data_IF_364316058572
#
_entry.id   IF_364316058572
#
_cell.length_a   1.000
_cell.length_b   1.000
_cell.length_c   1.000
_cell.angle_alpha   90.00
_cell.angle_beta   90.00
_cell.angle_gamma   90.00
#
_symmetry.space_group_name_H-M   'P 1'
#
loop_
_entity.id
_entity.type
_entity.pdbx_description
1 polymer ?
#
# COMPACT_ATOMS: atom_id res chain seq x y z
N UNK A 1 46.11 18.97 32.68
CA UNK A 1 44.38 18.81 32.69
C UNK A 1 44.43 18.36 31.61
N UNK A 2 45.48 18.44 30.45
CA UNK A 2 44.93 17.89 28.52
C UNK A 2 44.64 16.64 29.17
N UNK A 3 45.05 15.75 29.96
CA UNK A 3 44.59 13.95 29.48
C UNK A 3 43.32 13.49 29.93
N UNK A 4 42.37 14.36 30.76
CA UNK A 4 41.15 14.38 30.81
C UNK A 4 40.14 14.93 30.00
N UNK A 5 40.41 15.79 29.79
CA UNK A 5 40.10 16.08 27.97
C UNK A 5 39.77 15.22 27.11
N UNK A 6 41.38 14.59 26.27
CA UNK A 6 41.49 13.79 25.23
C UNK A 6 40.02 12.25 25.77
N UNK A 7 40.30 11.91 26.98
CA UNK A 7 39.62 10.73 27.33
C UNK A 7 38.07 11.15 26.60
N UNK A 8 37.62 12.22 27.32
CA UNK A 8 36.20 12.81 27.22
C UNK A 8 35.53 12.82 25.51
N UNK A 9 36.69 13.57 25.05
CA UNK A 9 36.49 13.26 23.69
C UNK A 9 36.55 12.05 22.59
N UNK A 10 37.63 11.14 23.55
CA UNK A 10 37.50 10.00 22.61
C UNK A 10 36.35 9.22 22.85
N UNK A 11 35.56 9.27 24.26
CA UNK A 11 34.19 8.37 24.38
C UNK A 11 32.91 8.99 23.62
N UNK A 12 32.73 10.35 23.43
CA UNK A 12 32.21 11.00 22.63
C UNK A 12 32.39 10.50 21.31
N UNK A 13 33.57 10.42 21.01
CA UNK A 13 33.63 10.12 19.39
C UNK A 13 32.94 8.25 18.91
N UNK A 14 33.79 7.52 20.11
CA UNK A 14 32.74 6.14 19.92
C UNK A 14 31.09 6.03 20.07
N UNK A 15 30.50 6.82 21.46
CA UNK A 15 29.23 6.84 21.58
C UNK A 15 28.71 7.14 20.44
N UNK A 16 29.44 8.55 19.46
CA UNK A 16 28.45 8.89 17.92
C UNK A 16 28.97 8.05 17.21
N UNK A 17 29.48 6.96 16.89
CA UNK A 17 30.10 6.10 16.23
C UNK A 17 29.03 5.28 16.16
N UNK A 18 28.58 4.60 17.20
CA UNK A 18 28.02 3.72 17.86
C UNK A 18 26.37 3.93 17.21
N UNK A 19 26.18 5.11 17.57
CA UNK A 19 24.59 5.45 17.12
C UNK A 19 24.66 6.06 15.75
N UNK A 20 25.89 6.38 15.08
CA UNK A 20 25.51 6.25 13.39
C UNK A 20 25.29 4.54 13.60
N UNK A 21 26.13 3.60 13.32
CA UNK A 21 26.19 2.66 13.43
C UNK A 21 25.04 1.78 13.37
N UNK A 22 24.18 2.13 14.57
CA UNK A 22 22.69 1.34 15.12
C UNK A 22 21.73 1.83 14.36
N UNK A 23 21.84 3.72 13.42
CA UNK A 23 20.99 4.43 12.86
C UNK A 23 20.88 3.74 11.87
N UNK A 24 22.02 3.31 11.17
CA UNK A 24 22.50 2.70 10.02
C UNK A 24 21.61 1.13 9.52
N UNK A 25 21.87 0.42 10.80
CA UNK A 25 21.28 -0.90 10.99
C UNK A 25 19.62 -0.77 10.46
N UNK A 26 19.53 0.34 11.68
CA UNK A 26 18.03 0.11 11.65
C UNK A 26 17.28 0.84 10.35
N UNK A 27 17.61 1.60 9.81
CA UNK A 27 17.33 2.15 8.76
C UNK A 27 17.53 1.06 7.38
N UNK A 28 18.45 -0.02 7.08
CA UNK A 28 18.79 -1.38 6.76
C UNK A 28 17.39 -1.90 6.81
N UNK A 29 17.26 -2.52 7.95
CA UNK A 29 16.17 -3.19 8.48
C UNK A 29 14.74 -2.28 8.10
N UNK A 30 14.70 -0.81 7.84
CA UNK A 30 13.09 -0.69 7.51
C UNK A 30 13.34 -0.71 6.02
N UNK A 31 14.21 -0.44 5.18
CA UNK A 31 14.00 -0.80 3.90
C UNK A 31 13.64 -2.29 3.27
N UNK A 32 14.06 -3.31 4.14
CA UNK A 32 13.71 -4.67 4.47
C UNK A 32 12.53 -4.74 4.08
N UNK A 33 12.19 -4.62 5.62
CA UNK A 33 10.45 -4.42 6.15
C UNK A 33 9.71 -3.67 5.12
N UNK A 34 10.08 -2.58 4.52
CA UNK A 34 9.25 -1.95 3.26
C UNK A 34 9.43 -2.53 2.00
N UNK A 35 10.39 -3.54 1.59
CA UNK A 35 10.32 -4.27 0.26
C UNK A 35 9.31 -5.82 1.20
N UNK A 36 9.02 -6.47 1.91
CA UNK A 36 8.71 -7.83 2.27
C UNK A 36 7.05 -6.96 2.23
N UNK A 37 6.74 -5.79 2.87
CA UNK A 37 5.36 -5.08 2.59
C UNK A 37 4.62 -5.40 1.19
N UNK A 38 5.92 -4.94 0.39
CA UNK A 38 5.13 -4.64 -1.20
C UNK A 38 5.07 -5.98 -1.76
N UNK A 39 5.64 -6.85 -1.47
CA UNK A 39 6.11 -8.69 -1.74
C UNK A 39 4.68 -8.67 -1.14
N UNK A 40 4.24 -9.14 0.08
CA UNK A 40 3.04 -9.36 0.81
C UNK A 40 1.61 -8.46 -0.43
N UNK A 41 1.65 -7.34 0.00
CA UNK A 41 0.71 -6.47 -0.87
C UNK A 41 0.53 -7.01 -2.13
N UNK A 42 1.53 -7.43 -2.99
CA UNK A 42 1.03 -8.11 -4.59
C UNK A 42 0.50 -8.93 -4.34
N UNK A 43 1.05 -10.04 -3.56
CA UNK A 43 0.39 -11.08 -3.65
C UNK A 43 -1.53 -10.96 -3.23
N UNK A 44 -1.29 -10.13 -2.27
CA UNK A 44 -2.87 -10.38 -2.19
C UNK A 44 -3.39 -9.55 -3.09
N UNK A 45 -2.82 -8.94 -3.78
CA UNK A 45 -3.16 -8.03 -5.18
C UNK A 45 -3.84 -9.21 -6.22
N UNK A 46 -2.97 -9.95 -6.54
CA UNK A 46 -3.20 -10.96 -7.38
C UNK A 46 -4.14 -12.00 -7.03
N UNK A 47 -4.06 -12.33 -5.67
CA UNK A 47 -4.85 -13.51 -4.82
C UNK A 47 -6.36 -12.97 -5.25
N UNK A 48 -6.76 -11.66 -5.12
CA UNK A 48 -7.63 -11.00 -5.08
C UNK A 48 -8.15 -10.96 -6.39
N UNK A 49 -7.02 -10.52 -7.12
CA UNK A 49 -7.29 -10.67 -8.95
C UNK A 49 -7.77 -12.01 -9.63
N UNK A 50 -7.21 -12.99 -8.87
CA UNK A 50 -7.72 -14.52 -9.43
C UNK A 50 -8.95 -15.09 -8.83
N UNK A 51 -9.36 -14.24 -7.82
CA UNK A 51 -10.72 -14.69 -6.94
C UNK A 51 -11.75 -13.87 -7.81
N UNK A 52 -11.78 -12.69 -8.07
CA UNK A 52 -12.53 -11.71 -9.09
C UNK A 52 -12.48 -12.28 -10.41
N UNK A 53 -11.31 -13.71 -10.95
CA UNK A 53 -11.60 -14.16 -12.46
C UNK A 53 -12.47 -14.89 -12.45
N UNK A 54 -12.46 -15.22 -10.87
CA UNK A 54 -13.15 -16.95 -10.86
C UNK A 54 -14.77 -16.41 -10.16
N UNK A 55 -15.03 -15.62 -9.69
CA UNK A 55 -16.51 -15.34 -9.15
C UNK A 55 -17.47 -13.76 -9.48
N UNK A 56 -17.15 -13.83 -10.74
CA UNK A 56 -17.19 -12.46 -11.21
C UNK A 56 -18.62 -11.90 -10.95
N UNK A 57 -19.36 -12.80 -10.49
CA UNK A 57 -20.31 -12.71 -10.12
C UNK A 57 -21.01 -12.07 -8.67
N UNK A 58 -20.34 -12.31 -7.70
CA UNK A 58 -20.35 -12.05 -6.51
C UNK A 58 -19.45 -11.03 -5.92
N UNK A 59 -18.96 -10.57 -7.05
CA UNK A 59 -17.72 -9.09 -6.77
C UNK A 59 -18.29 -7.62 -6.77
N UNK A 60 -19.79 -7.95 -7.75
CA UNK A 60 -20.22 -6.61 -7.86
C UNK A 60 -20.61 -6.22 -6.29
N UNK A 61 -21.01 -7.09 -5.54
CA UNK A 61 -21.90 -6.38 -4.52
C UNK A 61 -20.57 -6.04 -3.19
N UNK A 62 -19.67 -5.79 -2.98
CA UNK A 62 -18.77 -5.74 -1.94
C UNK A 62 -18.65 -6.51 -0.93
N UNK A 63 -19.35 -7.62 -0.68
CA UNK A 63 -19.99 -8.61 0.59
C UNK A 63 -18.70 -9.13 0.68
N UNK A 64 -17.66 -9.36 0.15
CA UNK A 64 -16.39 -9.90 0.52
C UNK A 64 -15.43 -9.45 1.73
N UNK A 65 -16.02 -8.23 1.92
CA UNK A 65 -15.48 -7.14 2.90
C UNK A 65 -15.72 -7.63 4.59
N UNK A 66 -17.17 -8.35 4.55
CA UNK A 66 -17.57 -8.60 5.37
C UNK A 66 -16.78 -9.70 6.14
N UNK A 67 -16.71 -11.23 5.40
CA UNK A 67 -15.78 -12.10 6.31
C UNK A 67 -14.35 -11.75 6.20
N UNK A 68 -13.76 -11.23 5.15
CA UNK A 68 -12.74 -10.00 5.34
C UNK A 68 -12.33 -9.32 6.74
N UNK A 69 -13.59 -8.67 7.02
CA UNK A 69 -13.51 -8.05 8.25
C UNK A 69 -13.58 -8.71 9.43
N UNK A 70 -14.56 -10.03 9.52
CA UNK A 70 -14.49 -10.61 10.79
C UNK A 70 -13.43 -11.17 10.94
N UNK A 71 -12.47 -11.70 10.29
CA UNK A 71 -11.38 -12.58 10.01
C UNK A 71 -10.45 -11.87 10.53
N UNK A 72 -9.99 -10.50 10.02
CA UNK A 72 -9.25 -9.28 10.51
C UNK A 72 -9.47 -8.85 12.32
N UNK A 73 -10.86 -8.94 12.64
CA UNK A 73 -11.46 -9.13 13.96
C UNK A 73 -10.66 -9.88 14.90
N UNK A 74 -10.52 -11.24 14.12
CA UNK A 74 -10.18 -12.66 15.13
C UNK A 74 -9.02 -12.70 15.00
N UNK A 75 -8.23 -12.20 14.11
CA UNK A 75 -6.73 -12.14 14.28
C UNK A 75 -5.95 -11.07 15.22
N UNK A 76 -7.00 -10.09 15.09
CA UNK A 76 -6.46 -8.34 15.98
C UNK A 76 -6.28 -8.74 17.18
N UNK A 77 -7.62 -9.87 17.58
CA UNK A 77 -8.46 -10.27 19.59
C UNK A 77 -6.85 -11.22 19.83
N UNK A 78 -6.49 -12.18 18.99
CA UNK A 78 -5.90 -13.33 19.05
C UNK A 78 -4.45 -12.68 19.44
N UNK A 79 -3.62 -12.06 18.33
CA UNK A 79 -2.54 -11.49 17.90
C UNK A 79 -2.18 -10.61 19.43
N UNK A 80 -3.16 -9.32 19.69
CA UNK A 80 -2.94 -8.20 20.50
C UNK A 80 -3.50 -8.50 21.67
N UNK A 81 -4.13 -9.68 21.95
CA UNK A 81 -3.54 -10.73 22.94
C UNK A 81 -2.65 -10.99 24.17
N UNK A 82 -1.76 -11.85 22.93
CA UNK A 82 -0.75 -12.36 22.97
C UNK A 82 0.81 -11.51 23.11
N UNK A 83 0.59 -9.88 22.09
CA UNK A 83 2.15 -9.11 22.23
C UNK A 83 1.38 -7.84 23.30
N UNK A 84 0.28 -7.44 23.46
CA UNK A 84 0.02 -6.25 23.90
C UNK A 84 -0.97 -6.46 25.30
N UNK A 85 -0.70 -7.20 25.65
CA UNK A 85 -1.78 -7.99 26.88
C UNK A 85 -3.05 -7.44 27.12
N UNK A 86 -3.64 -6.95 26.04
CA UNK A 86 -4.52 -5.72 25.96
C UNK A 86 -5.35 -5.25 24.72
N UNK A 87 -6.10 -5.11 24.35
CA UNK A 87 -7.03 -4.23 23.48
C UNK A 87 -7.82 -3.16 23.99
N UNK A 88 -7.27 -1.85 23.13
CA UNK A 88 -7.58 -0.53 23.99
C UNK A 88 -8.56 -0.77 23.69
N UNK A 89 -9.84 -0.18 24.89
CA UNK A 89 -11.10 0.26 24.71
C UNK A 89 -11.21 1.58 23.90
N UNK A 90 -12.50 1.89 23.90
CA UNK A 90 -13.05 3.04 23.01
C UNK A 90 -12.45 4.39 23.92
N UNK A 91 -12.38 3.92 25.36
CA UNK A 91 -12.49 4.74 26.76
C UNK A 91 -10.79 5.08 26.74
N UNK A 92 -9.99 4.19 26.30
CA UNK A 92 -8.72 4.60 26.53
C UNK A 92 -7.45 5.48 26.15
N UNK A 93 -8.47 6.13 24.80
CA UNK A 93 -7.91 6.83 23.61
C UNK A 93 -8.05 8.81 24.21
N UNK A 94 -7.24 9.46 23.63
CA UNK A 94 -7.17 10.59 23.26
C UNK A 94 -8.10 10.80 22.31
N UNK A 95 -9.31 11.71 22.65
CA UNK A 95 -10.50 11.70 21.20
C UNK A 95 -9.84 12.53 19.91
N UNK A 96 -8.40 12.68 20.42
CA UNK A 96 -8.15 12.93 18.78
C UNK A 96 -7.30 12.23 17.99
N UNK A 97 -6.88 10.93 19.00
CA UNK A 97 -6.59 9.56 18.67
C UNK A 97 -7.94 8.68 18.30
N UNK A 98 -8.78 8.55 19.04
CA UNK A 98 -9.70 8.08 18.41
C UNK A 98 -10.66 8.43 16.83
N UNK A 99 -10.65 9.81 16.58
CA UNK A 99 -11.08 10.60 15.38
C UNK A 99 -9.94 9.89 13.84
N UNK A 100 -8.72 9.63 14.37
CA UNK A 100 -7.62 9.22 13.34
C UNK A 100 -7.98 8.01 13.14
N UNK A 101 -7.86 7.08 14.24
CA UNK A 101 -8.67 5.50 13.83
C UNK A 101 -9.70 5.39 13.24
N UNK A 102 -10.98 6.23 13.33
CA UNK A 102 -12.00 6.25 12.47
C UNK A 102 -11.63 6.81 11.39
N UNK A 103 -11.03 8.15 11.30
CA UNK A 103 -10.94 8.70 9.46
C UNK A 103 -9.52 7.79 8.99
N UNK A 104 -9.12 6.43 9.79
CA UNK A 104 -8.26 5.83 8.71
C UNK A 104 -8.82 4.54 8.66
N UNK A 105 -10.16 4.01 9.17
CA UNK A 105 -11.13 3.00 8.63
C UNK A 105 -11.97 3.16 8.16
N UNK A 106 -12.51 4.62 7.42
CA UNK A 106 -13.21 4.89 6.72
C UNK A 106 -11.97 4.60 5.49
N UNK A 107 -11.37 5.56 5.51
CA UNK A 107 -10.39 5.86 4.37
C UNK A 107 -9.77 4.61 3.37
N UNK A 108 -9.74 3.37 4.70
CA UNK A 108 -9.22 2.22 4.08
C UNK A 108 -10.49 1.89 3.33
N UNK A 109 -11.45 1.15 4.02
CA UNK A 109 -12.92 0.87 3.53
C UNK A 109 -13.03 1.29 1.88
N UNK A 110 -13.10 2.47 2.05
CA UNK A 110 -13.57 3.64 0.23
C UNK A 110 -12.42 3.42 0.15
N UNK A 111 -10.98 3.27 0.30
CA UNK A 111 -9.47 2.75 -0.88
C UNK A 111 -10.10 1.67 -1.29
N UNK A 112 -10.34 0.56 -0.62
CA UNK A 112 -10.41 -0.95 -0.62
C UNK A 112 -11.47 -1.05 -1.90
N UNK A 113 -12.92 -0.35 -1.26
CA UNK A 113 -14.05 -0.56 -2.68
C UNK A 113 -13.59 -0.05 -4.06
N UNK A 114 -12.71 1.42 -3.87
CA UNK A 114 -12.29 1.74 -5.63
C UNK A 114 -10.92 0.40 -5.89
N UNK A 115 -10.14 0.73 -5.01
CA UNK A 115 -9.29 -0.99 -5.67
C UNK A 115 -10.07 -1.87 -6.27
N UNK A 116 -11.07 -2.52 -5.62
CA UNK A 116 -11.29 -3.96 -6.24
C UNK A 116 -12.23 -3.50 -7.63
N UNK A 117 -13.03 -2.31 -7.73
CA UNK A 117 -13.53 -2.11 -8.80
C UNK A 117 -12.54 -1.77 -10.20
N UNK A 118 -11.52 -1.29 -9.63
CA UNK A 118 -10.12 -0.69 -10.64
C UNK A 118 -9.88 -2.27 -11.19
N UNK A 119 -9.23 -3.27 -10.24
CA UNK A 119 -8.84 -4.63 -10.64
C UNK A 119 -10.04 -5.73 -11.38
N UNK A 120 -10.98 -5.51 -10.94
CA UNK A 120 -12.13 -5.88 -11.88
C UNK A 120 -12.27 -5.40 -13.14
N UNK A 121 -11.95 -4.55 -13.60
CA UNK A 121 -11.91 -3.79 -15.25
C UNK A 121 -10.48 -3.63 -15.38
N UNK A 122 -9.23 -3.41 -15.16
CA UNK A 122 -8.42 -3.34 -15.44
C UNK A 122 -7.21 -4.44 -15.55
N UNK A 123 -6.21 -4.38 -15.97
CA UNK A 123 -4.80 -5.47 -15.47
C UNK A 123 -4.37 -4.81 -14.41
N UNK A 124 -4.14 -6.11 -13.68
CA UNK A 124 -3.24 -5.78 -12.05
C UNK A 124 -1.98 -5.49 -12.60
N UNK A 125 -1.73 -5.36 -13.70
CA UNK A 125 0.12 -4.35 -13.74
C UNK A 125 -0.64 -3.01 -14.30
N UNK A 126 -1.53 -3.14 -15.18
CA UNK A 126 -2.15 -1.42 -15.40
C UNK A 126 -2.04 -0.67 -14.01
N UNK A 127 -2.84 -0.89 -13.09
CA UNK A 127 -3.70 -1.07 -11.94
C UNK A 127 -2.17 -0.56 -10.70
N UNK A 128 -1.40 -1.49 -10.56
CA UNK A 128 -0.21 -1.19 -9.92
C UNK A 128 0.53 -0.01 -10.52
N UNK A 129 0.77 0.03 -12.06
CA UNK A 129 1.39 1.10 -12.45
C UNK A 129 1.03 2.73 -12.30
N UNK A 130 -0.55 2.54 -12.45
CA UNK A 130 -1.32 3.88 -12.31
C UNK A 130 -1.12 4.19 -10.82
N UNK A 131 -1.13 3.30 -9.71
CA UNK A 131 -0.91 3.49 -8.24
C UNK A 131 0.74 3.73 -8.44
N UNK A 132 1.84 3.77 -9.20
CA UNK A 132 2.93 4.32 -9.14
C UNK A 132 3.07 6.38 -9.09
N UNK A 133 1.45 6.77 -9.13
CA UNK A 133 1.32 7.98 -9.13
C UNK A 133 1.19 8.15 -7.27
N UNK A 134 0.71 7.29 -6.74
CA UNK A 134 0.75 7.16 -5.07
C UNK A 134 2.15 8.43 -4.36
N UNK A 135 3.48 7.70 -4.83
CA UNK A 135 4.41 8.37 -4.53
C UNK A 135 4.41 10.00 -4.40
N UNK A 136 3.85 10.05 -5.07
CA UNK A 136 3.74 11.93 -5.45
C UNK A 136 3.13 12.40 -4.27
N UNK A 137 1.59 12.38 -4.26
CA UNK A 137 0.69 12.47 -3.03
C UNK A 137 1.46 12.30 -2.31
N UNK A 138 1.70 10.95 -1.81
CA UNK A 138 2.67 10.54 0.01
C UNK A 138 3.84 11.98 0.38
N UNK A 139 5.06 11.93 -0.67
CA UNK A 139 5.81 12.97 -0.59
C UNK A 139 5.40 14.37 -0.24
N UNK A 140 4.16 14.38 -1.01
CA UNK A 140 3.75 16.22 -1.16
C UNK A 140 2.92 15.84 0.15
N UNK A 141 2.27 15.30 0.47
CA UNK A 141 1.62 15.45 1.87
C UNK A 141 2.45 15.14 3.40
N UNK A 142 3.18 14.72 3.09
CA UNK A 142 4.40 14.56 4.16
C UNK A 142 5.22 15.45 4.23
N UNK A 143 5.54 16.75 3.55
CA UNK A 143 6.04 17.95 3.66
C UNK A 143 5.38 18.46 4.35
N UNK A 144 3.87 19.06 3.56
CA UNK A 144 2.89 19.72 4.33
C UNK A 144 2.36 19.32 5.59
N UNK A 145 2.11 17.77 6.12
CA UNK A 145 1.31 17.48 7.09
C UNK A 145 2.47 17.34 8.17
N UNK A 146 3.14 15.75 7.75
CA UNK A 146 4.29 15.59 8.63
C UNK A 146 5.88 16.75 8.74
N UNK A 147 5.56 17.79 8.10
CA UNK A 147 7.14 18.79 8.14
C UNK A 147 8.02 18.02 7.90
N UNK A 148 8.01 16.60 7.12
CA UNK A 148 9.12 16.11 6.61
C UNK A 148 10.51 17.00 5.76
N UNK A 149 11.24 16.68 5.74
CA UNK A 149 12.42 17.64 4.46
C UNK A 149 12.31 17.08 3.44
N UNK A 150 12.03 18.69 2.19
CA UNK A 150 12.00 17.61 1.13
C UNK A 150 14.03 17.54 0.49
N UNK A 151 13.63 16.26 -0.66
CA UNK A 151 14.87 16.68 -0.64
C UNK A 151 14.87 16.61 -2.71
N UNK A 152 15.70 17.22 -3.27
CA UNK A 152 15.29 17.14 -5.09
C UNK A 152 15.15 16.00 -5.63
N UNK A 153 15.71 15.25 -5.20
CA UNK A 153 15.93 13.32 -5.36
C UNK A 153 14.15 13.04 -6.10
N UNK A 154 13.84 13.53 -4.87
CA UNK A 154 12.25 12.56 -4.81
C UNK A 154 11.99 13.09 -6.51
N UNK A 155 11.96 14.15 -6.99
CA UNK A 155 11.56 15.08 -8.35
C UNK A 155 11.67 14.34 -9.04
N UNK A 156 12.92 13.41 -9.40
CA UNK A 156 13.11 12.30 -10.36
C UNK A 156 12.60 11.27 -10.67
N UNK A 157 12.52 10.78 -8.83
CA UNK A 157 11.83 9.80 -9.51
C UNK A 157 10.21 9.96 -9.37
N UNK A 158 9.62 10.69 -8.84
CA UNK A 158 8.84 11.50 -9.52
C UNK A 158 8.25 11.15 -11.12
N UNK A 159 8.83 11.90 -11.96
CA UNK A 159 9.23 12.18 -13.44
C UNK A 159 9.65 10.65 -13.75
N UNK A 160 10.63 10.00 -13.24
CA UNK A 160 10.46 8.61 -13.89
C UNK A 160 9.23 7.44 -13.92
N UNK A 161 8.41 8.24 -12.36
CA UNK A 161 7.25 7.30 -12.05
C UNK A 161 6.22 7.68 -13.06
N UNK A 162 6.25 8.85 -13.88
CA UNK A 162 5.21 9.57 -14.34
C UNK A 162 5.48 8.94 -15.92
N UNK A 163 6.68 8.66 -16.38
CA UNK A 163 7.38 8.79 -17.24
C UNK A 163 7.06 6.81 -17.79
N UNK A 164 7.54 6.26 -16.84
CA UNK A 164 7.16 5.27 -16.92
C UNK A 164 5.58 4.49 -16.94
N UNK A 165 4.92 5.55 -16.29
CA UNK A 165 3.64 5.05 -16.46
C UNK A 165 2.46 5.37 -17.44
N UNK A 166 3.26 6.36 -18.09
CA UNK A 166 2.49 6.82 -19.39
C UNK A 166 2.72 5.52 -20.51
N UNK A 167 3.83 5.55 -20.50
CA UNK A 167 4.48 4.43 -21.83
C UNK A 167 3.56 3.07 -21.63
N UNK A 168 3.10 2.87 -20.21
CA UNK A 168 2.68 1.48 -20.08
C UNK A 168 1.11 1.58 -20.52
N UNK A 169 0.37 2.64 -19.73
CA UNK A 169 -1.30 3.20 -20.18
C UNK A 169 -1.56 3.28 -21.75
N UNK A 170 -0.04 3.94 -22.10
CA UNK A 170 -0.45 4.18 -23.86
C UNK A 170 -0.81 2.49 -24.72
N UNK A 171 0.08 1.59 -24.56
CA UNK A 171 0.11 0.61 -24.73
C UNK A 171 -1.25 -0.58 -24.40
N UNK A 172 -1.57 -0.53 -23.17
CA UNK A 172 -2.99 -0.86 -22.92
C UNK A 172 -3.69 -0.47 -23.60
N UNK A 173 -4.45 0.71 -24.33
CA UNK A 173 -5.02 1.40 -24.25
C UNK A 173 -5.62 0.69 -25.95
N UNK A 174 -3.96 1.14 -27.04
CA UNK A 174 -3.83 0.36 -28.17
C UNK A 174 -4.54 -1.49 -28.35
N UNK A 175 -4.25 -2.03 -27.34
CA UNK A 175 -4.43 -3.26 -27.32
C UNK A 175 -6.16 -3.40 -27.61
N UNK A 176 -6.59 -2.16 -26.35
CA UNK A 176 -8.11 -2.87 -26.40
C UNK A 176 -9.04 -2.31 -27.69
N UNK A 177 -8.45 -1.43 -28.04
CA UNK A 177 -9.01 -0.63 -29.54
C UNK A 177 -8.55 -1.22 -30.55
N UNK A 178 -7.58 -2.39 -30.54
CA UNK A 178 -7.90 -3.38 -31.79
C UNK A 178 -8.61 -4.88 -31.88
N UNK A 179 -8.21 -5.17 -29.90
CA UNK A 179 -9.43 -6.16 -29.87
C UNK A 179 -10.66 -6.06 -30.43
N UNK A 180 -11.62 -4.61 -29.98
CA UNK A 180 -12.92 -3.89 -30.66
C UNK A 180 -13.10 -3.82 -31.77
N UNK A 181 -12.13 -3.81 -32.43
CA UNK A 181 -12.63 -3.74 -34.36
C UNK A 181 -13.92 -4.68 -34.72
N UNK A 182 -14.41 -5.50 -33.79
CA UNK A 182 -15.33 -6.37 -34.21
C UNK A 182 -17.03 -5.98 -33.94
N UNK A 183 -17.25 -4.82 -32.72
CA UNK A 183 -18.49 -4.03 -32.88
C UNK A 183 -18.55 -3.19 -32.21
N UNK A 184 -19.05 -1.34 -32.44
CA UNK A 184 -19.03 0.03 -32.34
C UNK A 184 -19.93 -0.45 -31.14
N UNK A 185 -20.54 -1.40 -30.76
CA UNK A 185 -21.18 -1.61 -28.95
C UNK A 185 -20.59 -2.15 -28.13
N UNK A 186 -19.57 -2.89 -28.51
CA UNK A 186 -18.99 -3.81 -27.85
C UNK A 186 -17.14 -2.77 -27.20
N UNK A 187 -17.37 -1.89 -28.49
CA UNK A 187 -15.74 -0.70 -28.21
C UNK A 187 -16.55 0.30 -27.33
N UNK A 188 -17.85 0.18 -27.35
CA UNK A 188 -18.27 1.86 -26.20
C UNK A 188 -18.23 0.97 -24.80
N UNK A 189 -18.98 -0.16 -24.60
CA UNK A 189 -19.26 -0.79 -23.21
C UNK A 189 -17.65 -1.12 -22.28
N UNK A 190 -16.82 -1.43 -23.41
CA UNK A 190 -15.50 -1.76 -22.97
C UNK A 190 -14.71 -0.59 -22.66
N UNK A 191 -14.52 0.39 -23.49
CA UNK A 191 -14.28 1.88 -22.91
C UNK A 191 -14.81 2.37 -21.81
N UNK A 192 -16.25 2.26 -21.53
CA UNK A 192 -16.95 2.72 -19.93
C UNK A 192 -16.35 2.07 -19.23
N UNK A 193 -15.90 0.64 -18.71
CA UNK A 193 -15.62 -0.16 -17.90
C UNK A 193 -13.95 0.41 -17.67
N UNK A 194 -13.52 0.55 -19.15
CA UNK A 194 -11.84 1.32 -18.16
C UNK A 194 -11.52 2.57 -18.05
N UNK A 195 -12.53 3.30 -18.19
CA UNK A 195 -12.55 4.70 -17.87
C UNK A 195 -13.02 4.47 -16.64
N UNK A 196 -14.21 3.69 -15.71
CA UNK A 196 -14.56 3.54 -14.80
C UNK A 196 -13.11 2.81 -13.87
N UNK A 197 -12.18 1.99 -14.55
CA UNK A 197 -11.29 0.97 -13.87
C UNK A 197 -10.43 2.27 -13.67
N UNK A 198 -9.74 3.16 -14.14
CA UNK A 198 -8.54 4.36 -14.32
C UNK A 198 -9.41 5.38 -13.23
N UNK A 199 -10.68 5.89 -13.40
CA UNK A 199 -11.06 6.60 -12.39
C UNK A 199 -11.13 6.38 -10.64
N UNK A 200 -11.17 4.79 -10.82
CA UNK A 200 -11.53 4.34 -9.57
C UNK A 200 -10.20 4.21 -8.66
N UNK A 201 -8.60 3.56 -9.61
CA UNK A 201 -7.66 3.74 -9.26
C UNK A 201 -7.22 4.76 -8.87
N UNK A 202 -7.56 5.95 -9.43
CA UNK A 202 -7.06 7.56 -9.14
C UNK A 202 -7.91 7.91 -8.11
N UNK A 203 -8.91 7.52 -7.52
CA UNK A 203 -9.74 8.10 -6.44
C UNK A 203 -8.88 7.11 -4.97
N UNK A 204 -8.86 5.56 -5.15
CA UNK A 204 -8.00 4.66 -4.56
C UNK A 204 -6.90 5.55 -4.22
N UNK A 205 -5.83 5.88 -5.33
CA UNK A 205 -4.51 6.38 -4.89
C UNK A 205 -4.32 7.45 -3.84
N UNK A 206 -5.63 8.76 -4.07
CA UNK A 206 -5.71 9.52 -3.15
C UNK A 206 -6.50 9.39 -1.46
N UNK A 207 -7.22 8.38 -1.54
CA UNK A 207 -7.62 8.04 -0.26
C UNK A 207 -6.11 7.27 0.32
N UNK A 208 -5.55 6.32 -0.80
CA UNK A 208 -4.93 5.68 0.49
C UNK A 208 -3.19 6.47 0.55
N UNK A 209 -3.15 7.70 -0.20
CA UNK A 209 -1.95 8.56 0.00
C UNK A 209 -2.43 9.24 1.92
N UNK A 210 -4.39 9.76 2.07
CA UNK A 210 -4.06 10.20 3.45
C UNK A 210 -4.46 8.99 4.52
N UNK A 211 -4.65 7.60 4.13
CA UNK A 211 -4.19 6.17 5.50
C UNK A 211 -3.26 6.08 5.30
N UNK A 212 -2.14 6.19 4.34
CA UNK A 212 -0.89 5.91 4.81
C UNK A 212 -0.11 7.33 5.89
N UNK A 213 -0.38 8.48 5.62
CA UNK A 213 -0.37 9.96 6.08
C UNK A 213 -0.74 9.69 7.78
N UNK A 214 -1.98 9.24 7.95
CA UNK A 214 -2.65 8.94 9.30
C UNK A 214 -1.91 7.69 9.79
N UNK A 215 -1.85 6.52 9.12
CA UNK A 215 -0.83 5.47 9.57
C UNK A 215 0.37 5.82 10.11
N UNK A 216 1.59 6.97 9.67
CA UNK A 216 2.49 7.23 9.96
C UNK A 216 2.35 8.02 11.42
N UNK A 217 1.17 9.02 11.38
CA UNK A 217 1.11 9.78 12.41
C UNK A 217 0.47 9.21 13.85
N UNK A 218 -0.46 7.84 13.49
CA UNK A 218 -0.70 6.99 14.60
C UNK A 218 0.55 5.42 14.84
N UNK A 219 1.85 5.15 14.02
CA UNK A 219 2.19 4.15 14.69
C UNK A 219 2.88 4.18 15.36
N UNK A 220 3.75 5.26 15.77
CA UNK A 220 4.22 5.18 17.21
C UNK A 220 3.42 5.86 18.72
N UNK A 221 1.92 5.65 18.34
CA UNK A 221 1.13 6.37 19.61
C UNK A 221 -0.17 4.89 19.29
N UNK A 222 -0.27 4.17 18.38
CA UNK A 222 -1.65 2.97 18.80
C UNK A 222 -1.04 1.46 18.40
N UNK A 223 -0.93 0.75 19.13
CA UNK A 223 -0.81 -0.99 18.84
C UNK A 223 -1.00 -0.93 17.42
N UNK A 224 -0.72 -1.61 16.35
CA UNK A 224 -0.97 -2.04 14.90
C UNK A 224 -2.39 -3.10 15.20
N UNK A 225 -2.06 -3.92 16.24
CA UNK A 225 -3.15 -4.92 16.71
C UNK A 225 -4.54 -3.93 16.77
N UNK A 226 -4.96 -3.08 18.02
CA UNK A 226 -5.86 -1.87 17.95
C UNK A 226 -6.32 -1.16 16.68
N UNK A 227 -5.02 -0.87 15.77
CA UNK A 227 -5.88 -0.42 14.54
C UNK A 227 -6.46 -0.90 14.07
N UNK A 228 -5.87 -2.55 13.68
CA UNK A 228 -6.19 -3.47 12.77
C UNK A 228 -7.83 -3.68 13.05
N UNK A 229 -7.72 -4.00 14.77
CA UNK A 229 -9.47 -4.31 15.40
C UNK A 229 -10.27 -3.39 14.78
N UNK A 230 -10.12 -2.54 15.04
CA UNK A 230 -11.38 -1.13 15.00
C UNK A 230 -11.21 -1.24 13.02
N UNK A 231 -10.27 -1.41 12.24
CA UNK A 231 -10.69 -1.25 10.80
C UNK A 231 -11.21 -2.55 10.30
N UNK A 232 -11.24 -3.52 11.29
CA UNK A 232 -12.04 -4.63 11.05
C UNK A 232 -13.69 -4.89 11.34
N UNK A 233 -13.60 -4.04 12.58
CA UNK A 233 -14.99 -3.53 12.83
C UNK A 233 -15.77 -2.85 12.06
N UNK A 234 -15.22 -1.20 11.60
CA UNK A 234 -15.81 -0.34 10.44
C UNK A 234 -15.99 -1.52 8.77
N UNK A 235 -14.91 -2.64 8.53
CA UNK A 235 -15.44 -3.40 7.56
C UNK A 235 -16.47 -4.09 7.49
N UNK A 236 -16.92 -4.71 8.52
CA UNK A 236 -17.83 -5.64 9.02
C UNK A 236 -18.93 -4.75 9.25
N UNK A 237 -19.17 -3.68 9.69
CA UNK A 237 -20.16 -2.82 9.91
C UNK A 237 -20.70 -1.96 8.44
N UNK A 238 -19.66 -1.55 7.24
CA UNK A 238 -20.00 -1.09 6.40
C UNK A 238 -20.72 -2.13 5.30
N UNK A 239 -19.46 -3.09 5.58
CA UNK A 239 -20.45 -4.59 4.52
C UNK A 239 -21.49 -5.19 4.60
N UNK A 240 -22.16 -4.79 6.27
CA UNK A 240 -23.25 -5.60 6.59
C UNK A 240 -24.33 -4.34 5.73
N UNK A 241 -23.91 -3.13 5.98
CA UNK A 241 -25.05 -2.07 5.62
C UNK A 241 -25.18 -2.10 4.26
N UNK A 242 -24.12 -2.61 3.40
CA UNK A 242 -24.10 -2.66 1.95
C UNK A 242 -24.99 -4.18 1.56
N UNK A 243 -25.18 -4.98 1.99
CA UNK A 243 -25.25 -6.65 2.09
C UNK A 243 -26.97 -6.16 2.57
N UNK A 244 -27.64 -5.72 3.27
CA UNK A 244 -29.13 -5.19 3.79
C UNK A 244 -29.58 -3.94 2.70
N UNK A 245 -28.89 -3.15 2.09
CA UNK A 245 -29.47 -2.52 0.97
C UNK A 245 -29.26 -3.10 -0.38
N UNK A 246 -28.44 -4.17 -0.34
CA UNK A 246 -28.62 -4.99 -1.80
C UNK A 246 -29.51 -6.21 -1.73
N UNK A 247 -29.36 -6.52 -1.04
CA UNK A 247 -29.92 -7.96 -0.18
C UNK A 247 -29.53 -9.03 -0.72
N UNK A 248 -28.07 -8.98 -0.94
CA UNK A 248 -27.25 -10.34 -1.08
C UNK A 248 -26.76 -10.73 -0.09
N UNK A 249 -27.25 -12.10 0.47
CA UNK A 249 -26.25 -12.75 1.10
C UNK A 249 -25.79 -14.18 0.95
N UNK A 250 -25.17 -14.59 -0.17
CA UNK A 250 -25.07 -15.33 -1.59
C UNK A 250 -23.41 -15.63 -0.32
N UNK A 251 -23.03 -15.96 0.52
CA UNK A 251 -21.96 -17.01 0.92
C UNK A 251 -21.69 -18.12 0.64
N UNK A 252 -20.20 -18.69 -0.14
CA UNK A 252 -20.02 -20.31 -0.16
C UNK A 252 -19.34 -20.32 0.43
N UNK A 253 -18.37 -21.40 1.22
CA UNK A 253 -17.65 -22.16 2.25
C UNK A 253 -16.13 -21.65 1.27
N UNK A 254 -15.98 -21.43 0.41
CA UNK A 254 -14.91 -21.18 -0.43
C UNK A 254 -14.36 -19.56 -0.62
N UNK A 255 -15.35 -18.83 -0.54
CA UNK A 255 -15.58 -17.62 -0.57
C UNK A 255 -14.83 -17.03 0.38
N UNK A 256 -15.73 -17.69 1.78
CA UNK A 256 -15.00 -17.35 3.19
C UNK A 256 -14.21 -17.47 2.80
N UNK A 257 -13.26 -18.77 2.73
CA UNK A 257 -11.70 -19.20 3.01
C UNK A 257 -10.77 -18.02 2.33
N UNK A 258 -11.18 -17.62 0.87
CA UNK A 258 -10.31 -17.02 0.25
C UNK A 258 -10.37 -15.64 0.85
N UNK A 259 -11.12 -15.35 1.14
CA UNK A 259 -11.78 -13.88 2.07
C UNK A 259 -10.38 -13.70 3.42
N UNK A 260 -11.04 -14.97 4.04
CA UNK A 260 -9.81 -15.03 5.30
C UNK A 260 -8.36 -14.70 5.26
N UNK A 261 -8.05 -15.67 3.98
CA UNK A 261 -6.89 -16.06 3.55
C UNK A 261 -6.33 -13.92 2.72
N UNK A 262 -7.24 -13.60 2.37
CA UNK A 262 -6.80 -12.08 1.97
C UNK A 262 -6.71 -11.43 3.35
N UNK A 263 -7.20 -11.82 4.52
CA UNK A 263 -7.12 -11.07 5.56
C UNK A 263 -6.00 -11.07 6.13
N UNK A 264 -5.34 -12.18 6.02
CA UNK A 264 -4.07 -12.85 6.80
C UNK A 264 -3.11 -12.07 5.95
N UNK A 265 -2.95 -11.96 4.86
CA UNK A 265 -1.87 -11.41 3.76
C UNK A 265 -2.08 -10.06 4.05
N UNK A 266 -3.68 -9.04 4.36
CA UNK A 266 -3.19 -8.06 4.45
C UNK A 266 -2.89 -7.62 5.96
N UNK A 267 -3.18 -8.23 7.04
CA UNK A 267 -2.48 -7.92 8.03
C UNK A 267 -1.21 -8.05 8.94
N UNK A 268 -0.49 -9.22 8.19
CA UNK A 268 0.95 -9.50 7.66
C UNK A 268 1.52 -8.51 7.03
N UNK A 269 0.78 -7.66 5.96
CA UNK A 269 1.21 -6.41 5.12
C UNK A 269 1.47 -5.50 6.05
N UNK A 270 0.55 -5.34 6.94
CA UNK A 270 0.22 -4.12 7.92
C UNK A 270 1.28 -4.17 8.95
N UNK A 271 1.44 -5.30 9.56
CA UNK A 271 2.53 -5.25 10.49
C UNK A 271 3.89 -4.93 9.94
N UNK A 272 4.57 -5.12 8.98
CA UNK A 272 5.45 -5.12 8.58
C UNK A 272 5.66 -3.49 7.58
N UNK A 273 4.65 -2.99 7.56
CA UNK A 273 4.63 -2.07 6.75
C UNK A 273 4.75 -1.07 8.50
N UNK A 274 4.15 -1.16 9.52
CA UNK A 274 4.11 -0.15 10.53
C UNK A 274 5.48 -0.46 11.07
N UNK A 275 6.31 -1.74 11.25
CA UNK A 275 7.71 -2.01 11.77
C UNK A 275 8.34 -0.89 10.61
N UNK A 276 8.50 -0.84 9.65
CA UNK A 276 8.84 -0.18 8.40
C UNK A 276 9.14 1.28 9.07
N UNK A 277 8.00 1.80 8.86
CA UNK A 277 7.63 3.31 9.50
C UNK A 277 8.33 3.65 10.33
N UNK A 278 8.29 2.84 11.73
CA UNK A 278 8.89 3.31 12.82
C UNK A 278 10.60 3.29 13.00
N UNK A 279 11.14 2.97 11.33
CA UNK A 279 12.80 2.57 11.32
C UNK A 279 12.86 4.15 10.02
N UNK A 280 11.67 4.00 8.90
CA UNK A 280 12.39 5.09 7.81
C UNK A 280 11.09 6.08 7.73
N UNK A 281 11.77 7.22 7.30
CA UNK A 281 10.78 8.31 6.50
C UNK A 281 9.81 8.08 5.75
N UNK A 282 8.85 8.79 5.98
CA UNK A 282 7.52 8.09 4.95
C UNK A 282 7.57 8.34 3.58
N UNK A 283 9.00 9.47 3.02
CA UNK A 283 9.59 9.78 1.58
C UNK A 283 10.05 8.94 1.58
N UNK A 284 10.88 8.15 2.12
CA UNK A 284 11.62 7.52 1.84
C UNK A 284 10.64 5.71 1.26
N UNK A 285 10.12 5.46 2.26
CA UNK A 285 9.34 4.20 2.43
C UNK A 285 8.63 4.36 1.22
N UNK A 286 7.84 5.87 0.27
CA UNK A 286 7.10 6.30 -0.70
C UNK A 286 7.94 5.65 -2.04
N UNK A 287 9.26 5.91 -2.24
CA UNK A 287 9.87 5.53 -2.94
C UNK A 287 10.23 3.91 -3.25
N UNK A 288 10.15 3.30 -1.93
CA UNK A 288 10.32 1.82 -2.03
C UNK A 288 9.25 1.28 -2.81
N UNK A 289 8.22 1.99 -2.45
CA UNK A 289 6.85 1.44 -2.95
C UNK A 289 6.93 0.73 -5.04
N UNK A 290 7.88 1.87 -5.40
CA UNK A 290 7.96 1.74 -6.56
C UNK A 290 8.45 0.22 -7.13
N UNK A 291 8.89 -0.66 -5.85
CA UNK A 291 9.11 -2.45 -6.11
C UNK A 291 7.75 -2.91 -6.29
N UNK A 292 6.29 -2.45 -5.86
CA UNK A 292 5.26 -3.09 -6.44
C UNK A 292 5.16 -3.59 -8.03
N UNK A 293 5.91 -2.65 -8.95
CA UNK A 293 5.69 -3.20 -10.46
C UNK A 293 6.42 -4.08 -10.91
N UNK A 294 7.56 -4.12 -10.15
CA UNK A 294 8.52 -5.20 -10.77
C UNK A 294 7.97 -6.62 -9.98
N UNK A 295 7.20 -6.62 -8.76
CA UNK A 295 6.76 -7.63 -8.03
C UNK A 295 5.25 -7.93 -9.06
N UNK A 296 4.61 -7.01 -9.02
CA UNK A 296 3.49 -7.26 -10.28
C UNK A 296 3.52 -8.18 -11.46
N UNK A 297 4.72 -7.23 -12.40
CA UNK A 297 5.31 -7.96 -13.48
C UNK A 297 5.06 -9.08 -13.56
N UNK A 298 6.18 -9.23 -12.79
CA UNK A 298 6.76 -11.10 -12.56
C UNK A 298 5.31 -11.82 -12.50
N UNK A 299 4.85 -11.28 -11.31
CA UNK A 299 3.39 -12.48 -10.47
C UNK A 299 2.48 -12.39 -11.76
N UNK A 300 2.25 -11.24 -12.15
CA UNK A 300 1.16 -11.13 -13.51
C UNK A 300 1.34 -11.78 -14.30
N UNK A 301 2.44 -11.89 -15.04
CA UNK A 301 3.26 -13.00 -16.27
C UNK A 301 2.67 -14.17 -15.47
N UNK A 302 3.35 -14.56 -14.34
CA UNK A 302 3.70 -16.22 -13.93
C UNK A 302 2.21 -16.97 -13.30
N UNK A 303 1.73 -15.90 -12.79
CA UNK A 303 0.32 -16.70 -12.03
C UNK A 303 -0.87 -16.52 -13.05
N UNK A 304 -0.93 -14.62 -13.08
CA UNK A 304 -2.36 -15.17 -14.14
C UNK A 304 -1.97 -15.03 -15.85
N UNK A 305 -1.08 -15.19 -16.41
CA UNK A 305 -1.01 -15.14 -17.40
C UNK A 305 -0.92 -14.14 -17.93
N UNK A 306 -1.18 -12.90 -17.62
CA UNK A 306 -0.93 -11.50 -18.21
C UNK A 306 0.18 -11.47 -19.43
N UNK A 307 -0.32 -11.17 -20.44
CA UNK A 307 0.63 -10.74 -21.93
C UNK A 307 1.95 -9.84 -21.03
N UNK A 308 2.96 -9.93 -21.61
CA UNK A 308 4.27 -9.15 -21.56
C UNK A 308 4.32 -8.07 -22.90
N UNK A 309 3.95 -7.11 -22.48
CA UNK A 309 3.98 -6.16 -23.67
C UNK A 309 5.41 -5.34 -23.71
N UNK A 310 5.74 -5.15 -25.13
CA UNK A 310 7.32 -4.23 -24.83
C UNK A 310 7.61 -2.74 -24.32
N UNK A 311 5.93 -2.68 -24.15
CA UNK A 311 6.08 -1.08 -23.52
C UNK A 311 6.25 -1.46 -21.90
N UNK A 312 5.13 -1.98 -21.31
CA UNK A 312 5.72 -2.77 -19.77
C UNK A 312 6.52 -3.20 -19.12
N UNK A 313 8.01 -3.83 -19.75
CA UNK A 313 9.13 -4.00 -20.18
C UNK A 313 9.94 -2.69 -19.89
N UNK A 314 9.43 -1.85 -20.85
CA UNK A 314 10.14 -0.07 -20.69
C UNK A 314 9.67 0.48 -19.42
N UNK A 315 8.45 0.68 -19.58
CA UNK A 315 8.52 0.71 -18.18
C UNK A 315 8.66 0.70 -16.92
N UNK A 316 8.85 -0.46 -16.57
CA UNK A 316 9.17 -1.29 -15.78
C UNK A 316 10.26 -1.03 -15.13
N UNK A 317 11.22 -1.11 -16.43
CA UNK A 317 12.81 -0.78 -16.54
C UNK A 317 13.33 0.82 -15.93
N UNK A 318 12.73 1.46 -16.28
CA UNK A 318 12.39 2.92 -15.93
C UNK A 318 12.43 3.08 -14.21
N UNK A 319 11.47 2.75 -13.77
CA UNK A 319 10.91 2.86 -12.83
C UNK A 319 11.63 1.81 -11.43
N UNK A 320 12.11 0.82 -11.72
CA UNK A 320 13.06 -0.09 -11.49
C UNK A 320 14.12 0.42 -11.27
N UNK A 321 14.58 0.83 -12.74
CA UNK A 321 16.29 1.51 -12.57
C UNK A 321 16.51 2.63 -11.49
N UNK A 322 15.36 3.55 -11.65
CA UNK A 322 15.07 4.83 -10.22
C UNK A 322 14.85 4.48 -9.27
N UNK A 323 14.10 3.31 -8.86
CA UNK A 323 14.41 3.03 -7.10
C UNK A 323 15.55 2.31 -7.08
N UNK A 324 16.35 1.56 -7.31
CA UNK A 324 17.66 0.63 -7.72
C UNK A 324 18.87 1.83 -7.23
N UNK A 325 18.61 2.60 -7.65
CA UNK A 325 19.59 4.21 -7.88
C UNK A 325 19.22 4.79 -6.47
N UNK A 326 18.03 4.90 -5.89
CA UNK A 326 17.65 5.89 -4.98
C UNK A 326 18.20 4.74 -3.73
N UNK A 327 17.84 3.67 -3.41
CA UNK A 327 18.27 2.44 -2.53
C UNK A 327 19.83 2.67 -2.79
N UNK A 328 20.42 2.26 -3.71
CA UNK A 328 22.08 1.97 -3.69
C UNK A 328 22.99 3.66 -3.09
N UNK A 329 22.16 4.66 -3.55
CA UNK A 329 22.73 5.96 -2.72
C UNK A 329 21.85 7.01 -2.05
N UNK A 330 21.95 6.20 -0.86
CA UNK A 330 20.91 6.86 0.36
C UNK A 330 20.92 8.35 0.47
N UNK A 331 20.08 8.97 0.40
CA UNK A 331 20.21 10.66 0.37
C UNK A 331 20.98 11.05 1.89
N UNK A 332 22.17 11.27 1.73
CA UNK A 332 22.97 11.87 3.19
C UNK A 332 22.44 12.85 4.36
N UNK A 333 21.87 12.85 5.49
CA UNK A 333 21.49 13.43 6.31
C UNK A 333 22.01 14.77 5.98
N UNK A 334 21.58 15.61 6.09
CA UNK A 334 22.27 16.78 6.22
C UNK A 334 22.68 17.24 7.38
N UNK A 335 23.79 17.68 7.53
CA UNK A 335 24.32 17.85 9.15
C UNK A 335 23.93 19.12 9.72
N UNK A 336 23.47 19.99 8.69
CA UNK A 336 23.02 21.42 9.22
C UNK A 336 22.24 21.65 10.21
N UNK A 337 22.78 22.28 11.95
CA UNK A 337 22.05 22.16 12.50
C UNK A 337 23.09 23.12 13.10
#
# INVERSE_FOLDING_TARGET
MSEKTNIAFKDDYFIKKQEEKKNMVDEFMGIILSLITQFIWTINSICLKFFLNRYEYIFQNKTYLFPRGLSTILISLILGKIKDGKIYSIYDFNPTLFKCILAKANLSFFAMCFWTVAVSYLRITTCQVISSLSPILIITFSVFLLKEKFHSRYVLGIICGIVGSVIIILDEKRIKENESKQSNLELNLNLEKYVIGVISIILNIVLQSFNNITNKYMAPKVSIYTQMFYLGIFHCCYSLLWMIFTWDFNYTVEYFFMSALQSVLFFLGNIFYNLSLSKISMSKYSIIQYSKFVMAFILGYSVLNEEILMNDMLGTTIIGGFMVYNVMFPIKKDKRK
#
